data_IF_089783083874
#
_entry.id   IF_089783083874
#
_cell.length_a   1.000
_cell.length_b   1.000
_cell.length_c   1.000
_cell.angle_alpha   90.00
_cell.angle_beta   90.00
_cell.angle_gamma   90.00
#
_symmetry.space_group_name_H-M   'P 1'
#
loop_
_entity.id
_entity.type
_entity.pdbx_description
1 polymer ?
#
# COMPACT_ATOMS: atom_id res chain seq x y z
N UNK A 1 6.90 21.83 8.92
CA UNK A 1 6.69 22.10 7.54
C UNK A 1 5.68 21.66 7.31
N UNK A 2 5.15 22.76 6.66
CA UNK A 2 3.73 21.83 5.63
C UNK A 2 4.91 21.61 5.11
N UNK A 3 4.90 20.12 4.41
CA UNK A 3 5.67 19.45 3.35
C UNK A 3 5.63 20.68 2.21
N UNK A 4 7.06 20.45 1.97
CA UNK A 4 7.63 21.41 0.27
C UNK A 4 7.28 20.16 -0.18
N UNK A 5 5.99 20.20 -0.57
CA UNK A 5 5.78 19.52 -2.16
C UNK A 5 6.03 20.05 -2.89
N UNK A 6 7.20 19.12 -2.78
CA UNK A 6 8.27 18.92 -4.23
C UNK A 6 6.85 19.28 -6.08
N UNK A 7 6.90 20.28 -6.58
CA UNK A 7 5.43 20.70 -7.52
C UNK A 7 5.39 19.20 -8.21
N UNK A 8 4.01 18.59 -8.64
CA UNK A 8 3.91 17.21 -8.57
C UNK A 8 3.64 17.11 -10.06
N UNK A 9 3.69 18.49 -10.82
CA UNK A 9 3.53 18.81 -12.30
C UNK A 9 4.19 19.86 -12.96
N UNK A 10 4.57 19.68 -13.82
CA UNK A 10 5.34 20.73 -14.48
C UNK A 10 3.99 21.78 -14.73
N UNK A 11 4.77 23.21 -15.08
CA UNK A 11 3.94 24.22 -15.87
C UNK A 11 3.10 23.99 -17.30
N UNK A 12 3.51 22.37 -17.77
CA UNK A 12 2.60 22.34 -18.67
C UNK A 12 1.95 21.20 -18.92
N UNK A 13 1.45 20.89 -17.76
CA UNK A 13 0.63 19.73 -16.88
C UNK A 13 1.25 18.46 -17.25
N UNK A 14 2.35 18.17 -17.51
CA UNK A 14 3.37 17.09 -17.62
C UNK A 14 3.56 16.57 -16.48
N UNK A 15 3.12 15.00 -15.38
CA UNK A 15 3.54 14.84 -14.00
C UNK A 15 5.49 14.83 -14.01
N UNK A 16 5.75 15.58 -12.88
CA UNK A 16 7.25 15.29 -12.81
C UNK A 16 7.98 13.93 -12.31
N UNK A 17 8.87 13.71 -12.98
CA UNK A 17 9.56 12.20 -12.95
C UNK A 17 10.67 13.40 -12.02
N UNK A 18 11.10 12.82 -11.21
CA UNK A 18 12.36 12.58 -10.54
C UNK A 18 13.43 12.98 -11.11
N UNK A 19 13.56 11.05 -11.85
CA UNK A 19 14.81 10.66 -12.45
C UNK A 19 14.48 9.89 -13.63
N UNK A 20 14.58 10.25 -14.70
CA UNK A 20 14.12 9.45 -15.80
C UNK A 20 14.75 7.99 -15.91
N UNK A 21 14.27 6.93 -16.69
CA UNK A 21 15.31 5.80 -16.37
C UNK A 21 16.24 6.04 -17.38
N UNK A 22 17.65 5.72 -17.47
CA UNK A 22 18.59 5.38 -18.52
C UNK A 22 18.58 3.95 -19.04
N UNK A 23 19.05 4.76 -20.40
CA UNK A 23 18.98 3.78 -21.46
C UNK A 23 19.60 2.23 -21.22
N UNK A 24 19.14 1.19 -21.61
CA UNK A 24 19.80 -0.15 -21.41
C UNK A 24 21.16 -0.45 -21.85
N UNK A 25 21.68 -0.92 -21.62
CA UNK A 25 23.34 -0.88 -21.41
C UNK A 25 23.22 -2.58 -21.68
N UNK A 26 23.60 -3.09 -23.04
CA UNK A 26 22.80 -4.92 -23.27
C UNK A 26 24.17 -5.45 -22.12
N UNK A 27 25.42 -4.59 -22.22
CA UNK A 27 26.46 -5.43 -21.54
C UNK A 27 26.30 -5.68 -19.74
N UNK A 28 25.17 -4.31 -19.44
CA UNK A 28 25.15 -4.04 -18.12
C UNK A 28 23.55 -3.62 -17.70
N UNK A 29 22.96 -5.24 -17.70
CA UNK A 29 21.44 -4.76 -17.36
C UNK A 29 21.12 -4.91 -16.18
N UNK A 30 21.58 -6.05 -15.50
CA UNK A 30 21.96 -6.43 -14.26
C UNK A 30 22.62 -6.42 -13.25
N UNK A 31 22.54 -6.01 -11.75
CA UNK A 31 23.38 -5.82 -10.77
C UNK A 31 23.32 -6.28 -9.39
N UNK A 32 24.27 -6.84 -8.66
CA UNK A 32 23.17 -7.44 -7.33
C UNK A 32 23.82 -6.04 -6.50
N UNK A 33 22.88 -5.72 -5.64
CA UNK A 33 23.32 -4.65 -4.59
C UNK A 33 22.86 -5.28 -3.35
N UNK A 34 23.67 -5.34 -2.44
CA UNK A 34 23.08 -4.89 -0.41
C UNK A 34 23.24 -3.85 -0.26
N UNK A 35 22.07 -3.87 0.54
CA UNK A 35 22.10 -2.47 1.57
C UNK A 35 22.19 -2.79 3.02
N UNK A 36 22.76 -1.57 3.75
CA UNK A 36 22.61 -1.92 4.66
C UNK A 36 21.85 -0.72 5.58
N UNK A 37 21.09 -1.58 6.00
CA UNK A 37 19.65 -0.85 6.64
C UNK A 37 20.08 -0.43 8.43
N UNK A 38 20.49 0.61 8.95
CA UNK A 38 20.22 0.63 10.17
C UNK A 38 19.02 0.81 10.36
N UNK A 39 18.09 0.67 10.32
CA UNK A 39 16.78 0.94 11.07
C UNK A 39 16.11 -0.50 10.93
N UNK A 40 16.67 -1.65 10.49
CA UNK A 40 16.94 -3.17 11.16
C UNK A 40 16.86 -3.73 12.23
N UNK A 41 18.12 -2.59 12.65
CA UNK A 41 18.67 -3.14 13.84
C UNK A 41 19.05 -1.83 14.75
N UNK A 42 18.62 -1.15 14.66
CA UNK A 42 18.86 0.47 15.74
C UNK A 42 17.50 1.21 15.76
N UNK A 43 17.03 1.30 16.63
CA UNK A 43 15.95 2.23 16.76
C UNK A 43 15.88 3.37 16.03
N UNK A 44 14.42 3.52 15.22
CA UNK A 44 14.91 4.91 14.27
C UNK A 44 15.77 5.86 14.75
N UNK A 45 16.65 6.89 14.27
CA UNK A 45 17.63 8.08 14.96
C UNK A 45 16.34 8.77 15.08
N UNK A 46 15.57 9.07 14.41
CA UNK A 46 14.41 10.13 14.05
C UNK A 46 13.15 9.69 15.66
N UNK A 47 13.18 8.16 15.97
CA UNK A 47 12.01 8.08 16.87
C UNK A 47 12.58 8.10 18.60
N UNK A 48 13.70 7.59 18.45
CA UNK A 48 14.88 8.35 19.62
C UNK A 48 14.72 9.86 19.69
N UNK A 49 15.00 11.02 18.78
CA UNK A 49 14.97 12.18 18.90
C UNK A 49 13.64 12.74 19.32
N UNK A 50 12.59 11.93 18.59
CA UNK A 50 10.99 12.46 18.82
C UNK A 50 10.64 11.76 20.36
N UNK A 51 11.30 10.81 21.34
CA UNK A 51 11.04 10.21 22.56
C UNK A 51 11.90 11.15 23.14
N UNK A 52 12.79 11.82 22.99
CA UNK A 52 13.50 12.81 23.83
C UNK A 52 13.25 14.42 23.28
N UNK A 53 12.48 14.74 22.61
CA UNK A 53 11.99 15.84 22.43
C UNK A 53 10.60 15.52 23.30
N UNK A 54 9.51 14.67 23.30
CA UNK A 54 8.47 14.37 24.32
C UNK A 54 8.92 14.63 25.66
N UNK A 55 10.01 14.27 26.21
CA UNK A 55 10.49 14.20 27.44
C UNK A 55 11.00 15.83 28.02
N UNK A 56 11.70 15.89 26.97
CA UNK A 56 12.04 18.22 26.99
C UNK A 56 10.62 18.79 27.07
N UNK A 57 10.22 18.57 26.14
CA UNK A 57 8.64 19.53 26.06
C UNK A 57 7.76 19.25 26.97
N UNK A 58 8.24 18.10 27.81
CA UNK A 58 6.52 18.03 28.90
C UNK A 58 7.50 18.39 29.95
N UNK A 59 8.75 18.24 29.97
CA UNK A 59 9.51 18.83 31.44
C UNK A 59 9.09 20.37 31.18
N UNK A 60 9.96 21.41 29.68
CA UNK A 60 9.82 22.44 29.72
C UNK A 60 8.17 23.16 29.86
N UNK A 61 6.90 22.21 29.57
CA UNK A 61 5.63 22.77 29.78
C UNK A 61 5.72 22.79 31.40
N UNK A 62 5.90 21.80 31.94
CA UNK A 62 5.98 21.68 33.80
C UNK A 62 6.41 22.99 34.20
N UNK A 63 7.75 23.19 33.52
CA UNK A 63 8.34 24.44 33.91
C UNK A 63 7.71 25.30 33.83
N UNK A 64 7.50 26.24 32.55
CA UNK A 64 7.55 27.35 32.52
C UNK A 64 5.73 27.76 32.63
N UNK A 65 4.98 26.53 33.18
CA UNK A 65 3.39 26.58 33.25
C UNK A 65 4.04 26.90 34.65
N UNK A 66 4.57 26.43 35.58
CA UNK A 66 4.67 26.60 37.13
C UNK A 66 5.42 27.91 37.80
N UNK A 67 6.36 28.39 36.23
CA UNK A 67 6.95 29.93 36.52
C UNK A 67 6.19 30.93 36.54
N UNK A 68 5.47 30.99 35.51
CA UNK A 68 4.17 32.08 35.37
C UNK A 68 3.38 31.71 36.58
N UNK A 69 3.11 30.64 37.17
CA UNK A 69 1.71 31.07 37.82
C UNK A 69 2.54 31.36 39.31
N UNK A 70 3.90 30.79 39.38
CA UNK A 70 4.42 31.45 41.28
C UNK A 70 4.57 32.85 40.43
N UNK A 71 5.02 33.77 39.06
CA UNK A 71 5.43 35.19 39.44
C UNK A 71 3.94 35.56 39.21
N UNK A 72 2.66 35.56 38.93
CA UNK A 72 1.50 36.00 38.90
C UNK A 72 1.17 36.05 40.36
N UNK A 73 1.24 34.84 41.22
CA UNK A 73 0.99 34.72 42.39
C UNK A 73 1.47 35.16 43.65
N UNK A 74 2.73 35.08 43.59
CA UNK A 74 3.58 36.28 44.16
C UNK A 74 3.06 37.78 44.47
N UNK A 75 3.46 38.56 42.91
CA UNK A 75 3.00 39.61 42.66
C UNK A 75 1.84 40.54 43.35
N UNK A 76 0.57 39.62 43.29
CA UNK A 76 -1.31 40.02 43.19
C UNK A 76 -1.48 40.31 44.45
N UNK A 77 -0.74 39.55 45.65
CA UNK A 77 -1.65 39.27 47.01
C UNK A 77 -0.58 38.86 48.40
N UNK A 78 0.56 38.54 47.85
CA UNK A 78 1.14 38.06 49.19
C UNK A 78 0.07 36.68 50.13
N UNK A 79 -0.24 35.92 49.72
CA UNK A 79 -1.18 34.69 49.70
C UNK A 79 -0.69 33.29 49.90
N UNK A 80 -1.82 32.88 50.59
CA UNK A 80 -1.81 31.25 51.06
C UNK A 80 -2.12 30.10 49.41
N UNK A 81 -1.83 29.64 49.78
CA UNK A 81 -1.62 28.40 48.32
C UNK A 81 -3.18 27.87 48.54
N UNK A 82 -4.30 27.79 48.63
CA UNK A 82 -5.79 27.10 48.71
C UNK A 82 -6.64 28.06 47.62
N UNK A 83 -6.49 28.96 47.53
CA UNK A 83 -7.24 29.58 46.41
C UNK A 83 -6.25 29.93 45.34
N UNK A 84 -5.01 29.39 45.04
CA UNK A 84 -4.14 29.17 44.12
C UNK A 84 -4.36 28.34 42.91
N UNK A 85 -5.47 27.08 43.76
CA UNK A 85 -5.40 25.71 42.82
C UNK A 85 -6.97 25.71 42.54
N UNK A 86 -7.71 26.65 42.72
CA UNK A 86 -9.21 26.61 42.22
C UNK A 86 -8.68 27.62 40.63
N UNK A 87 -7.95 28.78 40.86
CA UNK A 87 -7.27 29.77 39.65
C UNK A 87 -6.77 28.73 38.18
N UNK A 88 -5.96 27.89 39.00
CA UNK A 88 -5.22 26.80 37.99
C UNK A 88 -6.51 26.38 36.98
N UNK A 89 -7.28 25.90 37.43
CA UNK A 89 -8.39 25.16 36.86
C UNK A 89 -9.33 26.14 35.68
N UNK A 90 -8.83 27.15 36.13
CA UNK A 90 -9.74 28.15 34.94
C UNK A 90 -8.85 28.75 34.17
N UNK A 91 -7.50 29.14 34.39
CA UNK A 91 -6.67 28.93 33.54
C UNK A 91 -6.10 28.25 32.68
N UNK A 92 -6.55 26.74 32.70
CA UNK A 92 -6.13 26.15 32.33
C UNK A 92 -6.91 25.74 31.08
N UNK A 93 -8.34 26.21 31.04
CA UNK A 93 -9.60 26.62 30.10
C UNK A 93 -9.75 27.53 29.39
N UNK A 94 -8.34 28.46 29.36
CA UNK A 94 -8.31 29.90 28.98
C UNK A 94 -7.43 29.29 28.19
N UNK A 95 -5.94 28.97 28.13
CA UNK A 95 -4.95 28.49 27.56
C UNK A 95 -4.70 27.46 26.99
N UNK A 96 -5.82 26.74 26.87
CA UNK A 96 -5.88 25.80 26.04
C UNK A 96 -6.14 25.76 24.20
N UNK A 97 -6.42 27.09 24.08
CA UNK A 97 -6.57 28.05 23.25
C UNK A 97 -5.43 28.29 22.50
N UNK A 98 -4.26 28.66 23.14
CA UNK A 98 -3.09 29.30 22.81
C UNK A 98 -2.11 27.65 22.98
N UNK A 99 -2.18 27.12 23.65
CA UNK A 99 -1.46 25.37 23.39
C UNK A 99 -1.59 24.84 22.04
N UNK A 100 -3.18 25.06 21.25
CA UNK A 100 -3.04 24.91 19.70
C UNK A 100 -2.21 25.52 18.70
N UNK A 101 -2.01 26.79 19.07
CA UNK A 101 -1.05 27.52 18.23
C UNK A 101 0.55 27.63 18.18
N UNK A 102 1.14 26.81 19.22
CA UNK A 102 1.98 26.52 19.57
C UNK A 102 2.71 25.10 18.27
N UNK A 103 3.53 25.74 17.61
CA UNK A 103 3.38 24.82 16.52
C UNK A 103 5.36 23.75 16.69
N UNK A 104 4.54 22.77 17.47
CA UNK A 104 5.66 21.66 18.00
C UNK A 104 6.76 21.37 16.67
N UNK A 105 6.63 21.73 15.03
CA UNK A 105 7.35 21.76 14.29
C UNK A 105 8.60 22.73 15.35
N UNK A 106 8.53 24.39 15.20
CA UNK A 106 9.59 25.16 15.89
C UNK A 106 10.15 24.93 17.26
N UNK A 107 9.32 24.29 18.55
CA UNK A 107 9.74 23.94 19.02
C UNK A 107 10.74 22.27 19.02
N UNK A 108 10.64 21.88 17.88
CA UNK A 108 11.63 20.28 18.03
C UNK A 108 12.67 21.14 16.76
N UNK A 109 12.75 22.41 15.93
CA UNK A 109 13.63 22.86 15.84
C UNK A 109 14.59 23.32 16.84
N UNK A 110 13.82 24.15 17.35
CA UNK A 110 14.85 24.86 18.78
C UNK A 110 15.36 24.01 19.89
N UNK A 111 14.73 22.81 19.82
CA UNK A 111 15.11 21.30 21.13
C UNK A 111 16.60 20.74 20.03
N UNK A 112 16.43 20.46 19.14
CA UNK A 112 17.72 20.04 17.92
C UNK A 112 18.76 21.35 17.60
N UNK A 113 18.49 22.07 17.99
CA UNK A 113 19.49 23.36 17.67
C UNK A 113 20.18 23.39 18.93
N UNK A 114 19.72 22.96 19.81
CA UNK A 114 19.96 23.10 21.05
C UNK A 114 20.61 22.02 21.93
N UNK A 115 20.01 20.75 21.45
CA UNK A 115 20.82 18.97 21.74
C UNK A 115 20.83 18.42 21.13
N UNK A 116 21.18 18.54 19.81
CA UNK A 116 21.77 17.56 18.73
C UNK A 116 23.22 16.89 18.91
N UNK A 117 23.93 17.87 19.18
CA UNK A 117 25.63 17.36 19.43
C UNK A 117 25.09 16.24 20.61
N UNK A 118 24.16 16.54 21.82
CA UNK A 118 24.00 15.76 22.98
C UNK A 118 23.29 14.45 23.08
N UNK A 119 22.18 14.51 21.76
CA UNK A 119 21.33 13.38 21.19
C UNK A 119 22.21 12.34 20.78
N UNK A 120 23.19 13.06 20.01
CA UNK A 120 23.85 12.26 18.63
C UNK A 120 25.08 11.25 19.70
N UNK A 121 25.82 11.77 20.07
CA UNK A 121 26.53 11.41 21.58
C UNK A 121 25.85 9.88 22.00
N UNK A 122 24.65 10.76 23.00
CA UNK A 122 23.77 9.54 23.89
C UNK A 122 23.17 8.75 23.04
N UNK A 123 22.82 8.74 21.60
CA UNK A 123 22.83 7.89 20.85
C UNK A 123 23.92 6.89 20.38
N UNK A 124 25.21 7.67 19.93
CA UNK A 124 26.01 6.71 19.67
C UNK A 124 26.23 5.73 20.77
N UNK A 125 26.53 6.35 21.79
CA UNK A 125 26.76 5.74 23.44
C UNK A 125 25.72 4.39 23.25
N UNK A 126 24.72 4.61 23.03
CA UNK A 126 23.63 3.47 23.17
C UNK A 126 23.60 2.43 22.67
N UNK A 127 24.03 2.81 20.88
CA UNK A 127 24.29 2.23 19.89
C UNK A 127 25.38 1.56 19.76
N UNK A 128 26.72 1.88 20.53
CA UNK A 128 27.80 1.37 20.78
C UNK A 128 28.45 1.63 19.46
N UNK A 129 28.62 2.83 19.04
CA UNK A 129 29.19 3.42 17.95
C UNK A 129 28.68 2.77 16.72
N UNK A 130 28.01 1.38 16.15
CA UNK A 130 27.66 1.48 15.25
C UNK A 130 27.04 1.93 14.25
N UNK A 131 27.28 2.18 12.80
CA UNK A 131 27.28 2.99 11.62
C UNK A 131 25.71 2.80 11.89
N UNK A 132 25.10 4.70 11.55
CA UNK A 132 23.96 5.12 11.53
C UNK A 132 23.82 5.22 10.23
N UNK A 133 24.34 4.64 9.45
CA UNK A 133 24.50 5.67 7.61
C UNK A 133 23.40 4.51 7.15
N UNK A 134 22.92 5.18 6.37
CA UNK A 134 22.24 4.19 5.20
C UNK A 134 23.08 3.79 3.67
N UNK A 135 23.71 2.64 3.96
CA UNK A 135 24.24 2.52 2.74
C UNK A 135 23.92 1.09 1.64
N UNK A 136 24.66 1.74 0.58
CA UNK A 136 24.12 0.89 -0.90
C UNK A 136 25.85 0.22 -1.15
N UNK A 137 25.82 -0.97 -1.48
CA UNK A 137 26.94 -1.58 -1.92
C UNK A 137 26.49 -2.67 -3.64
N UNK A 138 27.19 -1.76 -4.24
CA UNK A 138 26.92 -2.48 -5.64
C UNK A 138 28.31 -3.29 -5.82
N UNK A 139 27.88 -4.56 -5.88
CA UNK A 139 28.74 -5.50 -6.18
C UNK A 139 29.64 -5.75 -7.96
N UNK A 140 28.21 -6.55 -8.82
CA UNK A 140 29.21 -7.21 -9.94
C UNK A 140 27.63 -6.34 -10.52
N UNK A 141 28.04 -6.06 -11.93
CA UNK A 141 27.01 -5.84 -12.97
C UNK A 141 27.04 -7.37 -14.45
N UNK A 142 25.88 -7.81 -14.76
CA UNK A 142 25.76 -8.51 -15.89
C UNK A 142 24.57 -8.29 -16.72
N UNK A 143 24.98 -9.13 -18.10
CA UNK A 143 24.08 -8.57 -18.97
C UNK A 143 22.85 -9.41 -19.13
N UNK A 144 22.85 -10.93 -18.82
CA UNK A 144 22.16 -11.73 -18.71
C UNK A 144 21.40 -11.82 -16.86
N UNK A 145 19.91 -12.30 -16.56
CA UNK A 145 19.66 -12.57 -15.26
C UNK A 145 19.61 -13.78 -14.87
N UNK A 146 19.84 -14.79 -15.50
CA UNK A 146 20.73 -15.82 -14.89
C UNK A 146 22.23 -16.51 -14.65
N UNK A 147 22.77 -15.19 -15.70
CA UNK A 147 24.10 -15.40 -14.73
C UNK A 147 24.17 -14.68 -13.41
N UNK A 148 23.34 -13.60 -13.55
CA UNK A 148 22.91 -12.53 -11.60
C UNK A 148 22.41 -13.41 -11.27
N UNK A 149 21.77 -14.83 -11.14
CA UNK A 149 21.35 -15.51 -10.25
C UNK A 149 22.15 -16.18 -9.65
N UNK A 150 22.40 -17.03 -10.59
CA UNK A 150 23.93 -17.99 -10.26
C UNK A 150 25.04 -17.59 -9.39
N UNK A 151 25.38 -16.41 -9.63
CA UNK A 151 26.01 -15.61 -9.37
C UNK A 151 26.12 -15.11 -7.69
N UNK A 152 24.77 -14.77 -7.08
CA UNK A 152 24.18 -14.38 -6.37
C UNK A 152 24.52 -15.49 -5.15
N UNK A 153 23.70 -16.42 -6.00
CA UNK A 153 23.96 -18.18 -5.23
C UNK A 153 25.16 -18.21 -4.95
N UNK A 154 26.21 -17.88 -5.17
CA UNK A 154 27.39 -18.23 -4.90
C UNK A 154 27.65 -17.06 -3.94
N UNK A 155 27.66 -16.22 -3.82
CA UNK A 155 27.87 -14.82 -2.92
C UNK A 155 27.15 -14.75 -1.45
N UNK A 156 25.88 -15.53 -2.01
CA UNK A 156 24.99 -16.07 -0.73
C UNK A 156 26.11 -17.14 0.13
N UNK A 157 26.68 -17.83 -0.37
CA UNK A 157 27.46 -19.01 0.28
C UNK A 157 28.51 -18.43 0.80
N UNK A 158 29.18 -17.70 0.19
CA UNK A 158 30.55 -16.66 0.67
C UNK A 158 30.05 -15.69 1.85
N UNK A 159 29.26 -14.95 1.76
CA UNK A 159 28.49 -14.05 2.83
C UNK A 159 27.31 -14.27 2.97
N UNK A 160 27.32 -15.31 4.51
CA UNK A 160 25.26 -15.52 4.47
C UNK A 160 24.92 -14.91 5.70
N UNK A 161 25.29 -13.37 5.88
CA UNK A 161 25.13 -12.36 6.86
C UNK A 161 24.14 -11.26 5.57
N UNK A 162 25.01 -11.69 4.11
CA UNK A 162 24.51 -10.42 3.12
C UNK A 162 23.12 -10.54 2.82
N UNK A 163 22.52 -9.67 3.23
CA UNK A 163 21.00 -9.44 2.04
C UNK A 163 21.52 -9.47 0.43
N UNK A 164 21.05 -9.81 -0.42
CA UNK A 164 21.54 -9.88 -1.83
C UNK A 164 20.38 -9.76 -2.22
N UNK A 165 20.30 -8.35 -2.87
CA UNK A 165 18.63 -7.98 -4.23
C UNK A 165 19.89 -7.99 -5.50
N UNK A 166 18.90 -8.08 -6.66
CA UNK A 166 19.33 -7.89 -8.14
C UNK A 166 18.04 -6.65 -8.60
N UNK A 167 19.10 -5.95 -8.92
CA UNK A 167 18.01 -4.65 -9.55
C UNK A 167 18.42 -4.79 -11.41
N UNK A 168 17.73 -3.92 -11.71
CA UNK A 168 17.81 -3.38 -13.35
C UNK A 168 18.32 -2.15 -13.69
N UNK A 169 19.71 -2.47 -13.88
CA UNK A 169 20.66 -1.01 -14.06
C UNK A 169 19.92 0.12 -14.98
N UNK A 170 19.58 1.20 -14.00
CA UNK A 170 18.77 2.57 -14.83
C UNK A 170 17.22 2.57 -14.50
N UNK A 171 16.98 1.84 -13.68
CA UNK A 171 15.49 1.79 -13.09
C UNK A 171 15.53 1.99 -11.73
N UNK A 172 14.45 2.30 -11.55
CA UNK A 172 13.79 3.42 -9.67
C UNK A 172 14.06 1.83 -9.11
N UNK A 173 14.67 1.56 -7.65
CA UNK A 173 14.99 0.50 -6.94
C UNK A 173 14.75 0.89 -5.81
N UNK A 174 13.55 0.16 -5.10
CA UNK A 174 12.88 0.76 -3.47
C UNK A 174 14.47 0.72 -2.67
N UNK A 175 13.65 1.22 -1.60
CA UNK A 175 15.10 0.94 -0.76
C UNK A 175 15.22 -0.20 0.29
N UNK A 176 16.01 -1.14 0.10
CA UNK A 176 15.80 -2.34 1.68
C UNK A 176 14.32 -3.03 1.48
N UNK A 177 13.40 -3.18 -0.16
CA UNK A 177 12.25 -3.47 0.35
C UNK A 177 11.99 -5.00 1.13
N UNK A 178 11.02 -4.76 1.91
CA UNK A 178 10.71 -6.11 2.65
C UNK A 178 10.40 -7.51 1.49
N UNK A 179 10.79 -8.66 2.17
CA UNK A 179 10.59 -10.14 1.36
C UNK A 179 9.58 -10.11 0.88
N UNK A 180 7.92 -9.61 1.15
CA UNK A 180 6.63 -9.83 0.97
C UNK A 180 6.46 -8.88 -0.19
N UNK A 181 6.82 -7.78 -0.42
CA UNK A 181 7.08 -6.51 -1.48
C UNK A 181 7.79 -7.29 -2.79
N UNK A 182 8.59 -8.46 -2.59
CA UNK A 182 9.38 -8.93 -3.90
C UNK A 182 8.43 -10.06 -4.42
N UNK A 183 8.35 -9.87 -5.57
CA UNK A 183 7.43 -10.53 -6.99
C UNK A 183 8.68 -11.82 -6.80
N UNK A 184 9.75 -12.55 -6.36
CA UNK A 184 10.71 -13.55 -6.66
C UNK A 184 11.40 -13.97 -5.56
N UNK A 185 11.46 -14.10 -4.10
CA UNK A 185 12.34 -14.39 -3.18
C UNK A 185 13.16 -15.90 -3.01
N UNK A 186 14.50 -15.97 -3.93
CA UNK A 186 14.73 -16.94 -3.11
C UNK A 186 15.98 -17.41 -1.47
N UNK A 187 15.52 -18.03 -0.63
CA UNK A 187 16.11 -18.13 0.51
C UNK A 187 17.14 -19.06 0.68
N UNK A 188 18.44 -18.95 1.56
CA UNK A 188 19.30 -20.22 1.32
C UNK A 188 19.13 -21.36 1.46
N UNK A 189 17.78 -21.71 2.27
CA UNK A 189 17.60 -22.98 2.62
C UNK A 189 16.03 -23.59 1.59
N UNK A 190 16.91 -24.99 0.86
CA UNK A 190 15.67 -25.73 0.31
C UNK A 190 14.64 -25.61 0.83
N UNK A 191 15.07 -26.08 1.65
CA UNK A 191 13.31 -26.74 2.53
C UNK A 191 12.29 -25.70 2.27
N UNK A 192 13.12 -24.24 3.11
CA UNK A 192 12.13 -23.26 3.00
C UNK A 192 11.63 -22.35 2.05
N UNK A 193 12.48 -22.77 0.41
CA UNK A 193 12.03 -22.30 -0.39
C UNK A 193 10.69 -23.08 -1.29
N UNK A 194 10.83 -24.76 -0.99
CA UNK A 194 9.81 -25.46 -1.26
C UNK A 194 8.41 -25.28 -0.55
N UNK A 195 9.02 -24.95 0.86
CA UNK A 195 7.41 -24.55 1.34
C UNK A 195 6.66 -23.51 1.10
N UNK A 196 7.65 -22.26 1.16
CA UNK A 196 7.13 -21.05 0.42
C UNK A 196 6.71 -21.16 -1.20
N UNK A 197 7.27 -22.22 -1.88
CA UNK A 197 6.31 -22.20 -3.21
C UNK A 197 5.27 -22.45 -2.92
N UNK A 198 5.40 -23.87 -2.50
CA UNK A 198 4.04 -24.27 -2.12
C UNK A 198 2.60 -23.68 -1.66
N UNK A 199 3.59 -22.90 -0.47
CA UNK A 199 2.15 -21.90 0.03
C UNK A 199 1.97 -21.01 -1.07
N UNK A 200 2.56 -20.32 -2.04
CA UNK A 200 1.94 -19.49 -3.32
C UNK A 200 0.96 -20.60 -3.67
N UNK A 201 1.97 -21.52 -4.47
CA UNK A 201 0.48 -22.42 -5.33
C UNK A 201 -0.55 -22.69 -4.71
N UNK A 202 -0.49 -23.20 -3.49
CA UNK A 202 -2.10 -23.11 -2.44
C UNK A 202 -2.67 -22.08 -2.79
N UNK A 203 -2.12 -21.10 -2.35
CA UNK A 203 -3.30 -18.95 -2.24
C UNK A 203 -3.48 -19.28 -3.64
N UNK A 204 -2.86 -19.24 -4.61
CA UNK A 204 -3.63 -18.96 -6.30
C UNK A 204 -4.06 -20.38 -6.70
N UNK A 205 -4.32 -21.38 -6.32
CA UNK A 205 -5.09 -22.51 -6.02
C UNK A 205 -6.33 -22.67 -5.16
N UNK A 206 -6.09 -21.66 -4.06
CA UNK A 206 -7.71 -21.44 -3.84
C UNK A 206 -8.40 -20.31 -4.59
N UNK A 207 -7.90 -19.36 -4.73
CA UNK A 207 -8.10 -18.23 -5.82
C UNK A 207 -9.43 -18.43 -6.81
N UNK A 208 -8.39 -19.54 -7.40
CA UNK A 208 -8.98 -20.00 -8.85
C UNK A 208 -9.99 -21.14 -8.48
N UNK A 209 -9.83 -21.72 -7.18
CA UNK A 209 -11.46 -22.84 -6.91
C UNK A 209 -12.48 -22.01 -6.53
N UNK A 210 -11.97 -20.43 -6.20
CA UNK A 210 -12.94 -19.44 -5.51
C UNK A 210 -13.93 -18.96 -6.37
N UNK A 211 -13.24 -18.32 -8.15
CA UNK A 211 -13.34 -18.06 -9.30
C UNK A 211 -14.60 -19.41 -9.52
N UNK A 212 -13.80 -20.05 -9.83
CA UNK A 212 -14.62 -21.81 -10.60
C UNK A 212 -15.86 -21.80 -9.32
N UNK A 213 -16.00 -21.79 -8.41
CA UNK A 213 -17.30 -21.80 -7.86
C UNK A 213 -17.90 -21.07 -8.13
N UNK A 214 -17.84 -19.31 -8.04
CA UNK A 214 -18.27 -18.55 -8.36
C UNK A 214 -19.20 -18.22 -9.86
N UNK A 215 -18.16 -18.66 -10.78
CA UNK A 215 -18.54 -18.68 -11.83
C UNK A 215 -19.64 -19.91 -12.24
N UNK A 216 -19.51 -21.19 -11.73
CA UNK A 216 -20.39 -22.28 -11.29
C UNK A 216 -21.78 -22.04 -10.98
N UNK A 217 -21.82 -20.92 -9.81
CA UNK A 217 -23.12 -20.37 -9.33
C UNK A 217 -23.22 -19.00 -10.22
N UNK A 218 -22.97 -18.63 -10.68
CA UNK A 218 -23.76 -17.77 -11.49
C UNK A 218 -24.44 -18.48 -13.39
N UNK A 219 -23.86 -19.42 -13.48
CA UNK A 219 -23.86 -20.03 -14.60
C UNK A 219 -25.53 -20.98 -14.31
N UNK A 220 -25.08 -21.42 -13.05
CA UNK A 220 -26.66 -22.67 -12.69
C UNK A 220 -27.45 -21.10 -12.56
N UNK A 221 -27.33 -19.90 -11.84
CA UNK A 221 -28.36 -18.62 -11.62
C UNK A 221 -28.81 -18.46 -13.17
N UNK A 222 -28.36 -18.40 -14.14
CA UNK A 222 -28.54 -18.14 -15.68
C UNK A 222 -29.40 -19.41 -16.13
N UNK A 223 -28.80 -20.28 -15.88
CA UNK A 223 -29.18 -22.00 -16.73
C UNK A 223 -30.41 -21.81 -15.55
N UNK A 224 -31.21 -21.42 -14.38
CA UNK A 224 -32.74 -21.58 -13.69
C UNK A 224 -33.22 -20.82 -14.31
N UNK A 225 -32.29 -19.44 -14.23
CA UNK A 225 -33.54 -18.06 -14.71
C UNK A 225 -33.80 -18.17 -15.94
N UNK A 226 -32.84 -18.63 -17.09
CA UNK A 226 -33.08 -18.86 -18.28
C UNK A 226 -34.71 -20.14 -18.68
N UNK A 227 -34.57 -21.26 -17.59
CA UNK A 227 -35.60 -22.26 -17.34
C UNK A 227 -37.10 -21.27 -16.60
N UNK A 228 -36.79 -20.46 -15.81
CA UNK A 228 -38.06 -20.07 -15.85
C UNK A 228 -38.79 -18.91 -16.59
N UNK A 229 -37.43 -18.42 -17.27
CA UNK A 229 -38.21 -17.51 -18.50
C UNK A 229 -38.70 -18.44 -19.63
N UNK A 230 -38.53 -19.64 -19.96
CA UNK A 230 -38.85 -20.05 -20.53
C UNK A 230 -40.17 -21.17 -20.41
N UNK A 231 -40.57 -21.15 -19.50
CA UNK A 231 -41.57 -22.14 -18.52
C UNK A 231 -42.68 -20.62 -18.71
N UNK A 232 -42.22 -19.22 -17.88
CA UNK A 232 -43.33 -18.25 -18.13
C UNK A 232 -43.47 -17.88 -19.88
N UNK A 233 -42.72 -17.65 -20.65
CA UNK A 233 -43.16 -18.27 -22.31
C UNK A 233 -44.16 -18.73 -22.98
N UNK A 234 -44.11 -20.50 -22.22
CA UNK A 234 -44.95 -21.16 -22.61
C UNK A 234 -46.09 -21.07 -21.95
N UNK A 235 -46.19 -20.63 -20.41
CA UNK A 235 -47.56 -20.43 -19.71
C UNK A 235 -48.07 -19.50 -20.39
N UNK A 236 -47.57 -18.35 -21.00
CA UNK A 236 -47.94 -16.99 -21.46
C UNK A 236 -48.61 -17.98 -22.92
N UNK A 237 -47.72 -18.46 -23.74
CA UNK A 237 -48.50 -19.23 -24.84
C UNK A 237 -49.80 -20.18 -24.64
N UNK A 238 -49.83 -20.69 -23.46
CA UNK A 238 -51.28 -21.20 -23.39
C UNK A 238 -52.38 -20.01 -23.02
N UNK A 239 -51.60 -19.00 -22.36
CA UNK A 239 -53.25 -17.85 -21.53
C UNK A 239 -53.20 -17.30 -22.77
N UNK A 240 -52.42 -16.84 -23.58
CA UNK A 240 -52.84 -16.26 -25.17
C UNK A 240 -53.35 -17.44 -26.13
N UNK A 241 -54.43 -17.92 -26.08
CA UNK A 241 -55.24 -18.37 -27.44
C UNK A 241 -54.78 -17.93 -28.62
N UNK A 242 -53.84 -17.80 -29.64
CA UNK A 242 -53.20 -17.10 -30.68
C UNK A 242 -52.84 -18.25 -32.02
N UNK A 243 -53.86 -18.77 -31.97
CA UNK A 243 -54.06 -19.45 -33.78
C UNK A 243 -52.14 -19.74 -34.47
N UNK A 244 -52.21 -21.55 -34.21
CA UNK A 244 -50.69 -21.56 -34.66
C UNK A 244 -51.13 -21.44 -36.41
N UNK A 245 -49.73 -20.33 -36.90
CA UNK A 245 -49.91 -19.32 -38.20
C UNK A 245 -49.78 -20.87 -39.27
N UNK A 246 -49.67 -22.31 -38.66
CA UNK A 246 -49.76 -23.16 -39.68
C UNK A 246 -51.00 -23.30 -40.18
N UNK A 247 -52.29 -23.68 -39.66
CA UNK A 247 -53.68 -23.66 -40.13
C UNK A 247 -54.19 -22.45 -40.71
N UNK A 248 -53.72 -21.41 -40.97
CA UNK A 248 -54.10 -20.28 -41.97
C UNK A 248 -53.65 -20.65 -43.34
N UNK A 249 -52.23 -20.99 -43.60
CA UNK A 249 -51.91 -21.53 -44.73
C UNK A 249 -52.09 -22.36 -45.22
N UNK A 250 -53.18 -23.81 -44.88
CA UNK A 250 -53.46 -24.75 -45.16
C UNK A 250 -54.97 -24.65 -45.56
N UNK A 251 -56.48 -23.65 -45.49
CA UNK A 251 -57.41 -22.96 -45.22
C UNK A 251 -56.64 -22.67 -46.98
N UNK A 252 -56.04 -21.66 -47.21
CA UNK A 252 -55.82 -20.85 -48.58
C UNK A 252 -55.81 -22.10 -49.79
N UNK A 253 -54.82 -23.01 -49.17
CA UNK A 253 -54.26 -24.22 -50.16
C UNK A 253 -55.77 -24.30 -50.19
N UNK A 254 -56.87 -25.24 -50.13
CA UNK A 254 -57.77 -25.89 -50.25
C UNK A 254 -59.44 -24.79 -50.92
N UNK A 255 -58.79 -23.86 -51.19
CA UNK A 255 -59.98 -23.36 -52.02
C UNK A 255 -60.27 -23.25 -53.36
N UNK A 256 -60.46 -24.62 -53.86
CA UNK A 256 -60.89 -24.87 -55.47
C UNK A 256 -61.99 -23.46 -55.89
N UNK A 257 -61.05 -22.68 -56.93
CA UNK A 257 -61.79 -21.91 -57.83
C UNK A 257 -63.09 -23.07 -58.37
N UNK A 258 -63.97 -22.46 -58.54
CA UNK A 258 -65.17 -22.81 -59.33
C UNK A 258 -64.86 -22.43 -60.89
N UNK A 259 -64.28 -22.71 -61.38
CA UNK A 259 -64.38 -22.66 -63.09
C UNK A 259 -63.62 -23.38 -64.14
N UNK A 260 -63.62 -24.45 -63.80
CA UNK A 260 -63.29 -25.87 -64.77
C UNK A 260 -64.01 -26.82 -64.78
N UNK A 261 -65.18 -26.84 -65.34
CA UNK A 261 -66.20 -27.89 -65.86
C UNK A 261 -66.30 -27.78 -67.17
N UNK A 262 -66.19 -29.07 -67.99
CA UNK A 262 -66.25 -29.33 -69.64
C UNK A 262 -64.60 -29.44 -69.99
N UNK A 263 -64.05 -30.81 -70.19
CA UNK A 263 -64.44 -31.28 -71.54
C UNK A 263 -64.68 -33.27 -71.26
N UNK A 264 -65.38 -33.58 -71.87
CA UNK A 264 -66.08 -34.79 -72.66
C UNK A 264 -64.98 -35.61 -73.45
N UNK A 265 -65.18 -36.76 -72.81
CA UNK A 265 -65.04 -37.86 -74.36
C UNK A 265 -63.70 -39.13 -73.81
N UNK A 266 -63.59 -40.52 -73.86
CA UNK A 266 -65.03 -40.94 -74.68
C UNK A 266 -65.18 -42.58 -73.62
#
# INVERSE_FOLDING_TARGET
>A
MPREELPKVEDDGTLIDYLEEDSEIPTQRYSIISFLSPEKTIKQKEEFFNEKFIEWLEYDWKIKGMEQLMAFLSKKYTLKVDDLMGDLQEFVKVHNEAIKKTDIHEQYQVFLLKHEKDLENEFSEKVGFRTNVRGVKLRRVFANLEECQQYAKVLQRKFPRDNLYIGKVGCWLPWDPSEHMMPEVEYAEKELNELMRKYKENEVNRDIFFDEEKQQKIEAQKKENAERRAKALADKKADEGVVDVSDLTKQFETALHPSEGAIRDA
#
